data_IF_509356190380
#
_entry.id   IF_509356190380
#
_cell.length_a   1.000
_cell.length_b   1.000
_cell.length_c   1.000
_cell.angle_alpha   90.00
_cell.angle_beta   90.00
_cell.angle_gamma   90.00
#
_symmetry.space_group_name_H-M   'P 1'
#
loop_
_entity.id
_entity.type
_entity.pdbx_description
1 polymer ?
#
# COMPACT_ATOMS: atom_id res chain seq x y z
N UNK A 1 -17.46 -12.49 -15.67
CA UNK A 1 -17.91 -11.99 -14.79
C UNK A 1 -17.87 -13.05 -13.49
N UNK A 2 -16.50 -13.19 -12.96
CA UNK A 2 -16.31 -14.22 -12.27
C UNK A 2 -15.44 -14.03 -11.08
N UNK A 3 -14.87 -13.02 -10.98
CA UNK A 3 -13.89 -12.43 -9.74
C UNK A 3 -14.15 -12.11 -8.28
N UNK A 4 -15.49 -11.75 -8.53
CA UNK A 4 -16.31 -11.43 -7.51
C UNK A 4 -16.47 -12.61 -6.24
N UNK A 5 -17.35 -14.05 -7.04
CA UNK A 5 -17.06 -15.03 -6.44
C UNK A 5 -15.76 -15.62 -5.43
N UNK A 6 -14.54 -15.70 -6.23
CA UNK A 6 -13.40 -15.98 -5.65
C UNK A 6 -13.07 -15.20 -4.62
N UNK A 7 -13.19 -14.01 -4.50
CA UNK A 7 -12.60 -13.09 -3.69
C UNK A 7 -13.58 -13.61 -2.15
N UNK A 8 -14.45 -13.25 -2.25
CA UNK A 8 -15.16 -13.81 -0.70
C UNK A 8 -15.39 -15.26 -0.41
N UNK A 9 -14.69 -16.23 -1.27
CA UNK A 9 -14.35 -17.78 -1.26
C UNK A 9 -13.02 -17.76 -0.45
N UNK A 10 -12.19 -16.72 -1.46
CA UNK A 10 -10.65 -17.21 -0.68
C UNK A 10 -10.46 -16.00 0.78
N UNK A 11 -11.45 -15.09 0.95
CA UNK A 11 -11.71 -14.34 2.55
C UNK A 11 -12.15 -14.88 3.11
N UNK A 12 -13.32 -15.54 3.01
CA UNK A 12 -13.76 -17.15 4.27
C UNK A 12 -12.71 -18.22 4.51
N UNK A 13 -11.76 -18.68 3.65
CA UNK A 13 -10.99 -19.36 3.59
C UNK A 13 -10.09 -19.12 4.14
N UNK A 14 -8.90 -17.85 3.90
CA UNK A 14 -8.03 -17.37 4.99
C UNK A 14 -8.84 -16.91 6.44
N UNK A 15 -9.75 -16.64 6.35
CA UNK A 15 -10.93 -16.28 7.98
C UNK A 15 -10.66 -17.50 8.72
N UNK A 16 -10.92 -18.42 8.51
CA UNK A 16 -11.76 -20.07 8.65
C UNK A 16 -9.62 -20.94 9.33
N UNK A 17 -9.02 -20.21 8.28
CA UNK A 17 -7.66 -21.03 9.27
C UNK A 17 -6.48 -20.21 9.56
N UNK A 18 -7.05 -18.80 10.10
CA UNK A 18 -6.60 -17.69 10.91
C UNK A 18 -7.30 -18.24 12.21
N UNK A 19 -8.23 -18.56 12.43
CA UNK A 19 -9.14 -18.74 13.69
C UNK A 19 -8.85 -19.55 14.87
N UNK A 20 -8.08 -20.35 14.61
CA UNK A 20 -6.80 -21.14 15.92
C UNK A 20 -5.58 -21.29 15.28
N UNK A 21 -5.03 -20.07 14.68
CA UNK A 21 -3.68 -19.83 14.61
C UNK A 21 -3.24 -19.08 15.33
N UNK A 22 -1.67 -18.71 15.87
CA UNK A 22 -1.14 -17.69 16.44
C UNK A 22 -0.69 -16.64 15.16
N UNK A 23 -1.23 -16.97 14.33
CA UNK A 23 -1.01 -15.69 12.42
C UNK A 23 -1.15 -14.57 12.71
N UNK A 24 -0.56 -13.80 12.81
CA UNK A 24 -1.10 -12.67 12.39
C UNK A 24 -2.49 -12.02 12.07
N UNK A 25 -3.54 -11.94 12.30
CA UNK A 25 -4.77 -11.18 11.62
C UNK A 25 -4.05 -10.40 10.28
N UNK A 26 -4.79 -11.02 8.91
CA UNK A 26 -4.51 -10.15 8.30
C UNK A 26 -5.32 -8.59 7.79
N UNK A 27 -4.79 -7.40 7.33
CA UNK A 27 -5.03 -6.19 7.44
C UNK A 27 -5.11 -5.77 6.19
N UNK A 28 -6.02 -4.83 5.81
CA UNK A 28 -5.64 -4.61 4.25
C UNK A 28 -5.96 -2.84 4.46
N UNK A 29 -5.17 -2.57 3.35
CA UNK A 29 -4.57 -1.07 3.43
C UNK A 29 -4.72 -0.63 1.81
N UNK A 30 -5.12 0.75 1.38
CA UNK A 30 -5.65 1.10 0.69
C UNK A 30 -4.27 2.03 0.34
N UNK A 31 -3.57 1.36 -0.55
CA UNK A 31 -2.66 3.00 -1.32
C UNK A 31 -3.34 3.72 -2.77
N UNK A 32 -3.17 4.98 -2.12
CA UNK A 32 -3.75 5.46 -3.18
C UNK A 32 -2.42 6.42 -4.19
N UNK A 33 -2.30 6.76 -5.32
CA UNK A 33 -1.02 7.32 -6.18
C UNK A 33 -2.23 8.66 -6.35
N UNK A 34 -1.01 9.63 -6.39
CA UNK A 34 -1.18 10.95 -7.39
C UNK A 34 -1.36 10.74 -8.89
N UNK A 35 -1.95 11.60 -9.76
CA UNK A 35 -1.56 11.64 -11.16
C UNK A 35 -0.31 10.92 -11.98
N UNK A 36 0.38 12.00 -10.87
CA UNK A 36 2.18 11.16 -11.82
C UNK A 36 2.40 9.79 -11.66
N UNK A 37 2.55 9.14 -10.38
CA UNK A 37 2.30 7.62 -10.15
C UNK A 37 1.60 7.28 -10.89
N UNK A 38 -0.17 7.74 -11.36
CA UNK A 38 -1.44 7.00 -12.20
C UNK A 38 -0.58 6.36 -13.32
N UNK A 39 0.21 7.40 -14.01
CA UNK A 39 1.00 7.14 -15.06
C UNK A 39 1.71 5.90 -15.36
N UNK A 40 2.35 5.27 -13.60
CA UNK A 40 3.67 3.96 -13.66
C UNK A 40 2.20 2.75 -13.58
N UNK A 41 1.41 3.09 -12.22
CA UNK A 41 0.99 2.38 -11.63
C UNK A 41 -0.46 1.54 -12.56
N UNK A 42 -0.81 3.07 -13.28
CA UNK A 42 -2.09 2.74 -14.44
C UNK A 42 -3.22 2.18 -13.07
N UNK A 43 -3.58 2.59 -12.12
CA UNK A 43 -4.42 3.00 -11.39
C UNK A 43 -4.36 4.04 -10.19
N UNK A 44 -5.23 4.34 -9.98
CA UNK A 44 -5.90 5.41 -8.56
C UNK A 44 -5.32 4.92 -7.09
N UNK A 45 -6.20 3.82 -7.21
CA UNK A 45 -6.15 3.08 -5.56
C UNK A 45 -5.26 1.25 -5.88
N UNK A 46 -4.73 1.01 -4.90
CA UNK A 46 -5.04 -0.95 -4.72
C UNK A 46 -4.92 -1.09 -3.62
N UNK A 47 -5.02 -2.29 -3.06
CA UNK A 47 -5.33 -2.54 -1.87
C UNK A 47 -4.22 -3.95 -1.62
N UNK A 48 -3.44 -3.31 -0.82
CA UNK A 48 -2.97 -4.38 -0.41
C UNK A 48 -2.77 -5.13 0.94
N UNK A 49 -2.93 -6.34 1.09
CA UNK A 49 -2.71 -7.34 2.48
C UNK A 49 -1.98 -7.38 2.84
N UNK A 50 -1.82 -7.08 4.14
CA UNK A 50 -0.83 -7.61 4.73
C UNK A 50 -0.90 -8.78 6.39
N UNK A 51 0.35 -8.62 6.95
CA UNK A 51 -0.12 -8.92 8.37
C UNK A 51 -0.27 -7.83 9.46
N UNK A 52 -1.48 -7.93 10.47
CA UNK A 52 -1.42 -7.44 11.24
C UNK A 52 -0.12 -6.82 12.37
N UNK A 53 0.13 -5.61 12.59
CA UNK A 53 1.49 -5.06 13.36
C UNK A 53 2.46 -4.91 12.12
N UNK A 54 1.97 -4.79 10.70
CA UNK A 54 3.23 -4.67 9.43
C UNK A 54 3.46 -2.71 10.06
N UNK A 55 4.34 -2.82 9.31
CA UNK A 55 4.67 -0.95 9.46
C UNK A 55 5.05 -0.70 7.83
N UNK A 56 4.74 0.56 8.33
CA UNK A 56 4.78 1.61 7.08
C UNK A 56 5.87 1.09 5.91
N UNK A 57 7.16 1.16 6.54
CA UNK A 57 8.56 0.68 5.66
C UNK A 57 8.29 -0.51 5.18
N UNK A 58 7.61 -1.33 5.53
CA UNK A 58 7.11 -3.09 4.91
C UNK A 58 6.42 -2.73 3.73
N UNK A 59 5.29 -1.99 3.71
CA UNK A 59 4.46 -1.31 2.52
C UNK A 59 5.21 -0.80 1.78
N UNK A 60 5.92 0.19 2.23
CA UNK A 60 6.57 0.89 0.82
C UNK A 60 7.42 -0.39 0.00
N UNK A 61 8.38 -1.09 0.93
CA UNK A 61 9.38 -2.30 0.06
C UNK A 61 8.55 -2.53 -0.65
N UNK A 62 6.90 -3.39 -0.14
CA UNK A 62 6.14 -4.35 -1.42
C UNK A 62 5.82 -3.27 -2.33
N UNK A 63 5.08 -1.89 -1.97
CA UNK A 63 4.37 -0.98 -3.19
C UNK A 63 5.91 -1.15 -4.06
N UNK A 64 7.53 -0.80 -4.02
CA UNK A 64 8.45 -0.37 -4.96
C UNK A 64 8.82 -1.77 -5.25
N UNK A 65 8.40 -3.03 -4.79
CA UNK A 65 8.69 -4.31 -5.88
C UNK A 65 8.15 -4.42 -6.89
N UNK A 66 6.87 -4.15 -6.62
CA UNK A 66 5.37 -4.11 -7.65
C UNK A 66 5.57 -2.91 -8.66
N UNK A 67 5.91 -1.80 -7.89
CA UNK A 67 5.55 -1.06 -8.85
C UNK A 67 8.03 -0.23 -9.34
N UNK A 68 8.78 -1.16 -9.38
CA UNK A 68 10.14 -0.36 -9.34
C UNK A 68 10.59 0.52 -10.56
N UNK A 69 9.67 1.15 -11.60
CA UNK A 69 9.77 2.49 -12.31
C UNK A 69 9.77 3.37 -11.54
N UNK A 70 8.62 3.42 -10.49
CA UNK A 70 8.63 4.69 -9.31
C UNK A 70 10.00 4.97 -8.68
N UNK A 71 10.97 3.93 -8.22
CA UNK A 71 12.12 4.27 -7.80
C UNK A 71 12.58 4.61 -9.24
N UNK A 72 12.79 4.05 -10.11
CA UNK A 72 13.74 5.10 -11.40
C UNK A 72 13.48 6.31 -11.72
N UNK A 73 12.53 6.26 -11.60
CA UNK A 73 11.94 7.77 -11.83
C UNK A 73 12.01 8.66 -10.84
N UNK A 74 11.58 8.01 -10.27
CA UNK A 74 11.67 9.45 -8.72
C UNK A 74 13.05 9.16 -7.73
N UNK A 75 13.78 10.34 -7.97
CA UNK A 75 15.04 10.17 -6.95
C UNK A 75 14.55 10.16 -5.34
N UNK A 76 15.34 9.48 -4.55
CA UNK A 76 15.21 9.33 -3.45
C UNK A 76 14.49 11.09 -2.49
N UNK A 77 13.62 10.79 -1.71
CA UNK A 77 13.01 11.99 -0.98
C UNK A 77 12.06 12.83 -2.04
N UNK A 78 11.89 12.10 -3.41
CA UNK A 78 10.92 12.96 -4.20
C UNK A 78 9.47 12.69 -4.04
N UNK A 79 9.08 11.44 -3.62
CA UNK A 79 7.94 11.06 -3.51
C UNK A 79 7.33 10.81 -2.05
N UNK A 80 6.30 11.43 -1.72
CA UNK A 80 5.73 12.04 -0.22
C UNK A 80 4.74 11.14 0.00
N UNK A 81 4.67 10.83 1.32
CA UNK A 81 3.78 9.92 1.88
C UNK A 81 2.86 10.51 2.96
N UNK A 82 1.52 10.17 2.86
CA UNK A 82 0.72 10.40 4.52
C UNK A 82 0.16 9.05 4.57
N UNK A 83 -0.44 8.62 5.78
CA UNK A 83 -1.50 7.25 6.23
C UNK A 83 -2.86 8.27 6.95
N UNK A 84 -3.65 8.61 6.32
CA UNK A 84 -4.72 9.01 6.61
C UNK A 84 -4.53 10.09 6.91
N UNK A 85 -3.74 11.32 6.24
CA UNK A 85 -3.59 12.68 6.35
C UNK A 85 -2.09 12.71 7.19
N UNK A 86 -1.73 11.81 7.50
CA UNK A 86 -0.59 12.56 8.86
C UNK A 86 0.49 11.37 8.30
N UNK A 87 1.60 12.28 7.82
CA UNK A 87 3.27 11.79 7.38
C UNK A 87 3.53 10.89 8.55
N UNK A 88 4.26 9.55 8.26
CA UNK A 88 4.39 8.74 8.68
C UNK A 88 5.47 8.23 9.17
N UNK A 89 6.38 7.98 9.99
CA UNK A 89 7.80 7.53 10.46
C UNK A 89 7.42 6.14 9.94
N UNK A 90 8.80 5.93 9.93
CA UNK A 90 9.56 4.72 9.24
C UNK A 90 8.88 3.07 10.28
N UNK A 91 8.71 3.17 11.80
CA UNK A 91 8.11 2.10 11.79
C UNK A 91 6.55 2.55 12.47
N UNK A 92 6.10 3.48 11.84
CA UNK A 92 4.48 3.56 11.99
C UNK A 92 3.80 2.29 11.73
N UNK A 93 2.86 1.85 12.70
CA UNK A 93 2.13 0.72 12.56
C UNK A 93 1.00 1.27 11.21
N UNK A 94 0.72 -0.06 10.57
CA UNK A 94 -0.60 0.02 9.73
C UNK A 94 -1.24 -0.89 10.09
N UNK A 95 -3.16 -0.38 10.04
CA UNK A 95 -4.18 -0.63 10.62
C UNK A 95 -4.98 -1.09 9.66
N UNK A 96 -5.80 -2.23 9.83
CA UNK A 96 -7.05 -2.66 8.70
C UNK A 96 -7.88 -1.14 8.13
N UNK A 97 -7.96 -0.89 7.09
CA UNK A 97 -8.79 -0.04 6.67
C UNK A 97 -7.92 1.31 6.34
N UNK A 98 -6.83 1.24 6.65
CA UNK A 98 -5.84 2.66 6.62
C UNK A 98 -5.82 2.91 4.86
N UNK A 99 -5.36 4.46 4.68
CA UNK A 99 -5.37 4.90 3.80
C UNK A 99 -3.92 5.68 3.78
N UNK A 100 -2.88 4.98 2.76
CA UNK A 100 -1.90 5.44 2.03
C UNK A 100 -1.53 6.67 0.54
N UNK A 101 -1.41 7.48 1.44
CA UNK A 101 -1.44 8.42 -0.13
C UNK A 101 0.11 8.40 -0.46
N UNK A 102 0.52 8.42 -1.80
CA UNK A 102 1.87 8.71 -2.46
C UNK A 102 1.58 9.54 -3.55
N UNK A 103 2.12 10.88 -3.08
CA UNK A 103 2.46 12.04 -4.11
C UNK A 103 3.76 12.22 -4.32
N UNK A 104 3.84 13.05 -5.74
CA UNK A 104 4.89 13.22 -5.58
C UNK A 104 5.23 15.43 -5.64
N UNK A 105 6.74 15.89 -4.73
CA UNK A 105 6.12 16.79 -4.33
C UNK A 105 6.66 17.44 -5.64
N UNK A 106 5.81 18.62 -6.48
CA UNK A 106 6.03 19.38 -7.55
C UNK A 106 7.44 20.17 -7.13
N UNK A 107 8.17 20.11 -6.01
CA UNK A 107 8.92 21.49 -5.78
C UNK A 107 10.65 21.23 -6.02
N UNK A 108 10.31 20.03 -7.01
CA UNK A 108 11.97 19.65 -7.29
C UNK A 108 12.19 19.69 -9.01
N UNK A 109 11.08 21.04 -9.85
CA UNK A 109 11.77 21.68 -10.85
C UNK A 109 13.35 22.13 -10.76
N UNK A 110 14.52 21.88 -11.15
CA UNK A 110 15.54 22.47 -10.77
C UNK A 110 15.44 23.62 -12.17
N UNK A 111 15.51 24.90 -11.70
CA UNK A 111 14.63 26.25 -12.52
C UNK A 111 16.24 26.78 -12.92
#
# INVERSE_FOLDING_TARGET
MTILWDYWVMKKAVEELMKNSEMPQPIYVKVRYDKELQKITNTEEESVCMSQGSTFVYLLQNVFIAHSEIEKRYPPGSVGFVINGIPPKVYTPLLDGDVVSFTISSSLSPS
#
